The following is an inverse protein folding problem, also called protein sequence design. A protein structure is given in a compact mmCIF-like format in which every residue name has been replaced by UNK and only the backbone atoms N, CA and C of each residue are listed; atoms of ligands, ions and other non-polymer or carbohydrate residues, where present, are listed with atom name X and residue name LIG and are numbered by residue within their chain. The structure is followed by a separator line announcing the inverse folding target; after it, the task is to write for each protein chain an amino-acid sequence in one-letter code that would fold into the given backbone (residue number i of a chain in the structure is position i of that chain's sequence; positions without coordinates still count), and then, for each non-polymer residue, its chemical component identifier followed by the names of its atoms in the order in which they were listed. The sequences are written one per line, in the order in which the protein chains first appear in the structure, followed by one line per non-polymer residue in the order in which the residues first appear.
data_IF_839748801905
#
_entry.id   IF_839748801905
#
_cell.length_a   1.000
_cell.length_b   1.000
_cell.length_c   1.000
_cell.angle_alpha   90.00
_cell.angle_beta   90.00
_cell.angle_gamma   90.00
#
_symmetry.space_group_name_H-M   'P 1'
#
loop_
_entity.id
_entity.type
_entity.pdbx_description
1 polymer ?
#
# COMPACT_ATOMS: atom_id res chain seq x y z
N UNK A 1 31.35 27.76 -38.61
CA UNK A 1 32.27 28.63 -37.43
C UNK A 1 31.69 28.58 -36.31
N UNK A 2 32.33 28.01 -35.46
CA UNK A 2 33.65 27.72 -35.63
C UNK A 2 33.13 26.07 -34.35
N UNK A 3 34.58 25.34 -34.66
CA UNK A 3 34.68 24.28 -33.98
C UNK A 3 35.48 24.31 -32.60
N UNK A 4 35.61 24.15 -31.29
CA UNK A 4 36.66 24.14 -30.43
C UNK A 4 37.24 22.73 -30.09
N UNK A 5 38.06 22.21 -30.34
CA UNK A 5 39.00 20.86 -30.02
C UNK A 5 39.94 21.06 -28.54
N UNK A 6 40.69 19.80 -27.92
CA UNK A 6 41.46 19.88 -27.09
C UNK A 6 41.48 19.87 -25.76
N UNK A 7 41.63 18.96 -24.91
CA UNK A 7 42.85 17.93 -24.92
C UNK A 7 41.89 17.05 -23.93
N UNK A 8 42.90 15.52 -24.60
CA UNK A 8 42.78 14.31 -23.71
C UNK A 8 44.08 14.20 -23.52
N UNK A 9 44.33 14.06 -21.78
CA UNK A 9 45.80 13.72 -21.55
C UNK A 9 45.47 12.42 -20.94
N UNK A 10 46.09 11.27 -21.93
CA UNK A 10 46.71 9.57 -21.16
C UNK A 10 47.33 9.76 -20.31
N UNK A 11 46.72 9.25 -19.11
CA UNK A 11 47.83 9.02 -17.96
C UNK A 11 48.22 7.52 -17.74
N UNK A 12 48.98 7.25 -18.18
CA UNK A 12 49.90 5.91 -18.10
C UNK A 12 50.15 5.82 -16.57
N UNK A 13 49.24 5.03 -15.90
CA UNK A 13 50.04 4.25 -14.22
C UNK A 13 50.30 2.85 -14.23
N UNK A 14 51.34 2.52 -14.50
CA UNK A 14 51.96 1.04 -14.42
C UNK A 14 52.51 0.98 -13.13
N UNK A 15 51.76 0.35 -12.52
CA UNK A 15 52.50 -0.37 -10.87
C UNK A 15 52.26 -1.94 -11.26
N UNK A 16 53.40 -2.44 -11.14
CA UNK A 16 54.02 -3.90 -11.05
C UNK A 16 52.91 -4.56 -9.77
N UNK A 17 52.08 -5.29 -9.94
CA UNK A 17 52.02 -6.01 -8.53
C UNK A 17 52.47 -8.01 -8.59
N UNK A 18 53.72 -8.09 -8.07
CA UNK A 18 54.15 -9.53 -7.79
C UNK A 18 53.17 -9.99 -6.63
N UNK A 19 52.50 -11.15 -7.79
CA UNK A 19 52.20 -11.91 -6.49
C UNK A 19 52.92 -13.12 -5.75
N UNK A 20 53.14 -12.77 -4.33
CA UNK A 20 53.35 -14.13 -4.21
C UNK A 20 52.69 -15.11 -3.81
N UNK A 21 53.16 -16.34 -4.21
CA UNK A 21 52.07 -17.33 -4.00
C UNK A 21 52.56 -18.12 -2.30
N UNK A 22 52.36 -18.37 -1.36
CA UNK A 22 52.24 -19.00 0.28
C UNK A 22 51.83 -19.76 -0.07
N UNK A 23 52.89 -20.77 -0.36
CA UNK A 23 51.94 -22.41 -0.05
C UNK A 23 52.24 -22.76 0.99
N UNK A 24 51.02 -22.49 2.24
CA UNK A 24 51.23 -23.15 3.24
C UNK A 24 50.84 -25.17 3.15
N UNK A 25 51.49 -25.68 4.18
CA UNK A 25 51.66 -27.09 4.23
C UNK A 25 50.06 -27.60 5.02
N UNK A 26 49.30 -28.40 4.45
CA UNK A 26 48.25 -28.65 5.35
C UNK A 26 48.44 -29.23 6.57
N UNK A 27 47.35 -29.27 7.91
CA UNK A 27 47.34 -29.57 8.85
C UNK A 27 47.49 -31.42 8.85
N UNK A 28 48.57 -31.97 8.88
CA UNK A 28 48.42 -33.27 9.70
C UNK A 28 47.20 -33.85 10.65
N UNK A 29 46.26 -34.14 10.17
CA UNK A 29 44.94 -34.42 11.70
C UNK A 29 44.23 -34.95 11.40
N UNK A 30 43.44 -35.65 10.03
CA UNK A 30 42.02 -35.74 9.69
C UNK A 30 42.11 -37.34 10.26
N UNK A 31 41.59 -37.66 11.28
CA UNK A 31 41.28 -39.24 11.78
C UNK A 31 39.83 -39.48 11.33
N UNK A 32 39.66 -40.21 10.37
CA UNK A 32 38.72 -40.64 10.04
C UNK A 32 37.86 -41.58 10.59
N UNK A 33 38.23 -41.79 11.47
CA UNK A 33 37.10 -42.97 12.70
C UNK A 33 36.43 -41.87 13.63
N UNK A 34 36.29 -40.85 13.47
CA UNK A 34 35.60 -39.70 14.53
C UNK A 34 33.84 -39.50 13.56
N UNK A 35 33.56 -39.67 12.89
CA UNK A 35 32.46 -39.46 11.92
C UNK A 35 31.69 -40.52 12.55
N UNK A 36 31.04 -40.41 13.81
CA UNK A 36 29.53 -41.01 14.09
C UNK A 36 28.15 -40.34 13.30
N UNK A 37 27.35 -41.16 12.59
CA UNK A 37 26.48 -40.16 11.81
C UNK A 37 26.18 -39.57 12.81
N UNK A 38 25.77 -37.96 12.76
CA UNK A 38 24.87 -37.24 13.27
C UNK A 38 23.77 -36.88 12.41
N UNK A 39 22.68 -37.27 12.81
CA UNK A 39 21.20 -37.41 12.16
C UNK A 39 21.07 -35.68 11.71
N UNK A 40 20.36 -35.24 10.18
CA UNK A 40 20.55 -33.79 10.22
C UNK A 40 20.23 -33.24 11.23
N UNK A 41 18.81 -33.37 11.93
CA UNK A 41 17.87 -32.84 12.61
C UNK A 41 17.86 -32.99 14.12
N UNK A 42 17.44 -32.29 14.89
CA UNK A 42 16.47 -32.97 16.61
C UNK A 42 15.15 -33.16 16.33
N UNK A 43 14.45 -34.47 16.93
CA UNK A 43 13.45 -35.08 16.61
C UNK A 43 12.40 -33.78 17.21
N UNK A 44 11.86 -33.22 16.27
CA UNK A 44 10.56 -32.68 16.90
C UNK A 44 9.53 -33.48 17.84
N UNK A 45 9.24 -33.01 18.98
CA UNK A 45 8.40 -33.61 19.85
C UNK A 45 6.82 -33.44 19.47
N UNK A 46 6.66 -34.91 18.60
CA UNK A 46 4.84 -34.89 18.28
C UNK A 46 3.72 -34.90 19.59
N UNK A 47 3.26 -33.27 19.03
CA UNK A 47 2.32 -33.07 19.89
C UNK A 47 0.89 -33.13 19.59
N UNK A 48 0.10 -34.18 20.30
CA UNK A 48 -0.55 -35.05 19.98
C UNK A 48 -2.03 -33.66 20.44
N UNK A 49 -1.63 -31.88 20.21
CA UNK A 49 -2.84 -31.60 20.78
C UNK A 49 -3.74 -30.92 19.27
N UNK A 50 -5.44 -30.59 19.74
CA UNK A 50 -5.77 -30.21 18.35
C UNK A 50 -5.43 -28.90 18.45
N UNK A 51 -5.34 -29.16 16.84
CA UNK A 51 -4.66 -28.19 16.17
C UNK A 51 -6.45 -27.32 15.60
N UNK A 52 -6.30 -25.85 15.99
CA UNK A 52 -7.50 -24.99 15.28
C UNK A 52 -7.48 -25.03 13.87
N UNK A 53 -8.24 -25.68 12.63
CA UNK A 53 -7.92 -25.20 11.58
C UNK A 53 -8.67 -23.99 11.22
N UNK A 54 -8.62 -23.33 11.84
CA UNK A 54 -9.03 -22.30 11.35
C UNK A 54 -8.45 -21.54 9.90
N UNK A 55 -7.98 -21.91 8.81
CA UNK A 55 -7.88 -21.26 7.56
C UNK A 55 -7.89 -20.05 7.30
N UNK A 56 -7.21 -19.27 7.83
CA UNK A 56 -7.68 -17.47 7.82
C UNK A 56 -7.05 -17.15 5.88
N UNK A 57 -7.74 -16.93 5.37
CA UNK A 57 -8.25 -16.65 3.87
C UNK A 57 -6.66 -15.91 3.62
N UNK A 58 -5.94 -16.20 2.82
CA UNK A 58 -4.76 -15.50 2.35
C UNK A 58 -5.12 -13.98 2.26
N UNK A 59 -4.41 -13.12 3.02
CA UNK A 59 -4.00 -11.65 3.18
C UNK A 59 -4.36 -11.33 1.76
N UNK A 60 -5.84 -10.32 1.35
CA UNK A 60 -6.03 -9.80 -0.16
C UNK A 60 -5.02 -8.60 0.29
N UNK A 61 -3.74 -8.36 -0.65
CA UNK A 61 -2.83 -7.06 -0.86
C UNK A 61 -3.93 -5.83 -1.74
N UNK A 62 -3.49 -4.90 -1.01
CA UNK A 62 -4.80 -3.72 -1.27
C UNK A 62 -3.17 -2.47 -0.97
N UNK A 63 -2.15 -2.34 -2.20
CA UNK A 63 -1.12 -1.30 -1.84
C UNK A 63 -0.99 -0.69 -3.26
N UNK A 64 -0.73 0.70 -3.14
CA UNK A 64 -0.58 1.46 -4.64
C UNK A 64 0.57 2.27 -4.14
N UNK A 65 1.45 2.43 -5.13
CA UNK A 65 2.68 3.50 -4.93
C UNK A 65 2.00 4.67 -5.69
N UNK A 66 1.66 5.51 -5.10
CA UNK A 66 0.91 7.22 -5.81
C UNK A 66 2.27 8.01 -6.18
N UNK A 67 2.13 8.66 -7.33
CA UNK A 67 3.06 9.71 -7.69
C UNK A 67 2.76 10.63 -8.00
N UNK A 68 2.97 12.24 -8.57
CA UNK A 68 2.99 13.70 -9.09
C UNK A 68 3.84 13.83 -9.28
N UNK A 69 3.91 14.57 -10.69
CA UNK A 69 4.80 15.45 -11.44
C UNK A 69 3.85 16.70 -11.75
N UNK A 70 4.88 17.84 -12.10
CA UNK A 70 4.20 18.86 -12.07
C UNK A 70 4.82 18.77 -13.44
N UNK A 71 3.66 19.52 -15.03
CA UNK A 71 3.73 19.25 -16.26
C UNK A 71 3.04 18.34 -17.03
N UNK A 72 3.30 18.06 -18.23
CA UNK A 72 2.92 16.87 -18.96
C UNK A 72 3.59 15.68 -19.10
N UNK A 73 4.85 15.58 -18.31
CA UNK A 73 5.40 14.89 -18.24
C UNK A 73 5.34 13.58 -16.34
N UNK A 74 5.76 12.45 -16.69
CA UNK A 74 5.12 11.73 -15.09
C UNK A 74 6.81 12.02 -14.60
N UNK A 75 8.26 12.63 -15.35
CA UNK A 75 9.24 12.78 -14.21
C UNK A 75 9.32 14.81 -14.34
N UNK A 76 10.00 15.75 -13.91
CA UNK A 76 10.23 14.72 -12.52
C UNK A 76 9.50 14.59 -11.56
N UNK A 77 9.33 13.80 -10.74
CA UNK A 77 8.00 13.46 -9.46
C UNK A 77 8.47 14.20 -8.44
N UNK A 78 7.61 15.57 -8.08
CA UNK A 78 7.32 16.01 -7.04
C UNK A 78 6.82 15.83 -5.73
N UNK A 79 5.79 14.76 -5.44
CA UNK A 79 5.07 13.95 -4.38
C UNK A 79 4.83 12.52 -4.79
N UNK A 80 5.08 11.62 -3.69
CA UNK A 80 4.83 10.38 -3.92
C UNK A 80 4.33 9.79 -2.40
N UNK A 81 3.60 8.73 -2.22
CA UNK A 81 2.64 8.47 -0.80
C UNK A 81 2.61 7.03 -0.98
N UNK A 82 2.65 6.27 -0.17
CA UNK A 82 2.41 4.76 0.31
C UNK A 82 0.86 4.72 0.58
N UNK A 83 0.09 3.84 -0.32
CA UNK A 83 -0.97 4.08 -0.18
C UNK A 83 -1.74 2.39 0.56
N UNK A 84 -1.94 1.87 1.27
CA UNK A 84 -2.30 0.22 1.64
C UNK A 84 -3.64 0.77 2.09
N UNK A 85 -4.46 -0.46 1.86
CA UNK A 85 -5.59 -0.27 2.20
C UNK A 85 -6.60 -1.48 3.22
N UNK A 86 -6.03 -2.21 3.37
CA UNK A 86 -6.20 -3.41 4.77
C UNK A 86 -5.18 -4.24 5.09
N UNK A 87 -4.92 -3.32 6.97
CA UNK A 87 -5.72 -1.90 6.89
C UNK A 87 -5.29 -0.61 6.55
N UNK A 88 -5.89 0.37 6.31
CA UNK A 88 -6.25 1.90 5.83
C UNK A 88 -4.52 1.98 6.10
N UNK A 89 -3.83 2.82 5.61
CA UNK A 89 -2.06 2.96 6.13
C UNK A 89 -1.47 3.31 4.76
N UNK A 90 -0.07 3.47 5.62
CA UNK A 90 1.31 3.56 4.07
C UNK A 90 1.45 5.77 5.01
N UNK A 91 2.02 6.19 3.73
CA UNK A 91 2.77 7.73 3.92
C UNK A 91 1.38 8.37 2.95
N UNK A 92 0.20 8.09 2.77
CA UNK A 92 -1.22 8.79 2.41
C UNK A 92 -1.20 9.92 3.48
N UNK A 93 -1.72 11.13 3.38
CA UNK A 93 -1.85 11.87 4.38
C UNK A 93 -3.45 11.67 5.09
N UNK A 94 -4.15 11.26 4.11
CA UNK A 94 -5.45 10.66 4.67
C UNK A 94 -5.80 9.10 4.07
N UNK A 95 -5.50 7.78 4.41
CA UNK A 95 -5.34 6.57 4.02
C UNK A 95 -6.69 6.63 4.01
N UNK A 96 -7.43 6.12 5.06
CA UNK A 96 -8.88 6.23 4.93
C UNK A 96 -9.53 6.48 4.02
N UNK A 97 -9.73 7.42 3.86
CA UNK A 97 -10.92 8.40 2.65
C UNK A 97 -10.30 7.75 1.24
N UNK A 98 -9.18 7.50 0.94
CA UNK A 98 -8.41 7.54 -0.32
C UNK A 98 -8.66 5.73 -0.41
N UNK A 99 -8.46 4.93 0.52
CA UNK A 99 -9.54 3.41 0.61
C UNK A 99 -10.61 3.54 0.06
N UNK A 100 -11.72 4.65 1.11
CA UNK A 100 -12.70 4.41 1.13
C UNK A 100 -13.18 4.66 -0.49
N UNK A 101 -12.84 5.41 -1.20
CA UNK A 101 -13.10 5.84 -2.21
C UNK A 101 -12.79 5.04 -3.56
N UNK A 102 -11.35 4.12 -3.45
CA UNK A 102 -10.85 2.83 -3.84
C UNK A 102 -11.98 2.14 -4.22
N UNK A 103 -11.84 1.43 -2.68
CA UNK A 103 -12.78 0.12 -2.88
C UNK A 103 -13.81 0.31 -3.66
N UNK A 104 -14.75 1.18 -4.12
CA UNK A 104 -15.82 1.72 -5.03
C UNK A 104 -15.02 1.06 -6.72
N UNK A 105 -14.21 1.12 -6.63
CA UNK A 105 -13.61 0.90 -8.40
C UNK A 105 -12.59 -0.32 -8.33
N UNK A 106 -13.00 -1.09 -7.46
CA UNK A 106 -11.73 -1.95 -7.12
C UNK A 106 -10.33 -1.39 -7.41
N UNK A 107 -9.85 -0.35 -6.90
CA UNK A 107 -8.50 0.22 -6.94
C UNK A 107 -8.06 0.90 -8.24
N UNK A 108 -8.76 0.54 -9.27
CA UNK A 108 -8.53 1.47 -10.29
C UNK A 108 -9.01 2.98 -10.42
N UNK A 109 -7.84 4.21 -10.54
CA UNK A 109 -8.56 5.24 -10.84
C UNK A 109 -9.36 6.02 -11.54
N UNK A 110 -8.76 5.21 -12.94
CA UNK A 110 -9.74 5.51 -14.04
C UNK A 110 -11.23 5.35 -13.69
N UNK A 111 -11.37 4.34 -13.16
CA UNK A 111 -12.87 3.94 -13.22
C UNK A 111 -14.02 4.92 -12.20
N UNK A 112 -13.19 5.66 -11.71
CA UNK A 112 -13.84 6.85 -10.73
C UNK A 112 -14.84 7.82 -12.02
N UNK A 113 -15.91 7.92 -11.05
CA UNK A 113 -16.94 8.73 -11.73
C UNK A 113 -17.18 10.32 -10.85
N UNK A 114 -16.67 10.84 -11.16
CA UNK A 114 -16.60 12.39 -10.35
C UNK A 114 -17.96 12.66 -9.94
N UNK A 115 -18.17 13.51 -9.37
CA UNK A 115 -19.24 14.28 -8.56
C UNK A 115 -19.47 15.50 -9.46
N UNK A 116 -21.07 15.73 -9.47
CA UNK A 116 -21.73 16.53 -10.29
C UNK A 116 -21.31 18.32 -9.77
N UNK A 117 -21.11 19.59 -10.13
CA UNK A 117 -21.31 20.64 -9.75
C UNK A 117 -19.37 20.74 -9.40
N UNK A 118 -18.54 20.23 -9.50
CA UNK A 118 -17.77 21.21 -9.73
C UNK A 118 -16.98 21.87 -10.38
N UNK A 119 -16.83 22.82 -10.08
CA UNK A 119 -16.17 23.76 -11.31
C UNK A 119 -14.71 24.19 -11.13
N UNK A 120 -14.27 23.83 -12.39
CA UNK A 120 -12.91 24.25 -12.11
C UNK A 120 -12.14 25.29 -13.13
N UNK A 121 -10.96 25.94 -12.75
CA UNK A 121 -10.82 27.33 -13.68
C UNK A 121 -10.09 26.92 -15.05
N UNK A 122 -10.27 27.51 -16.07
CA UNK A 122 -9.51 26.82 -17.86
C UNK A 122 -8.13 27.57 -17.76
N UNK A 123 -7.57 27.49 -16.21
CA UNK A 123 -5.91 27.93 -16.46
C UNK A 123 -5.50 26.12 -16.53
N UNK A 124 -4.54 26.07 -17.99
CA UNK A 124 -3.38 24.81 -17.99
C UNK A 124 -2.13 24.80 -17.00
N UNK A 125 -1.90 24.46 -16.01
CA UNK A 125 -1.15 23.86 -15.07
C UNK A 125 -1.03 22.97 -15.26
N UNK A 126 -0.86 22.38 -15.79
CA UNK A 126 -0.59 20.25 -15.91
C UNK A 126 -0.08 19.99 -14.87
N UNK A 127 -1.27 18.55 -14.13
CA UNK A 127 -0.17 17.87 -13.28
C UNK A 127 -0.47 15.95 -14.32
N UNK A 128 1.02 15.63 -13.93
CA UNK A 128 0.61 14.06 -14.36
C UNK A 128 0.29 12.92 -12.94
N UNK A 129 -0.28 12.69 -13.00
CA UNK A 129 -0.15 11.87 -11.56
C UNK A 129 0.16 10.33 -12.15
N UNK A 130 0.78 8.89 -11.38
CA UNK A 130 0.67 7.73 -11.67
C UNK A 130 0.31 6.76 -10.59
N UNK A 131 -0.45 5.90 -10.40
CA UNK A 131 -0.73 4.91 -9.64
C UNK A 131 -0.43 3.43 -9.86
N UNK A 132 0.26 2.86 -9.19
CA UNK A 132 1.06 2.14 -9.70
C UNK A 132 1.11 0.86 -8.20
N UNK A 133 0.85 -0.37 -8.36
CA UNK A 133 0.40 -1.76 -7.39
C UNK A 133 -0.34 -2.72 -7.75
N UNK A 134 -0.68 -3.50 -6.31
CA UNK A 134 -1.49 -4.47 -6.93
C UNK A 134 -3.10 -4.42 -5.36
N UNK A 135 -3.85 -4.65 -6.32
CA UNK A 135 -5.34 -4.68 -5.63
C UNK A 135 -5.70 -5.68 -5.62
N UNK A 136 -6.41 -6.83 -5.09
CA UNK A 136 -6.97 -8.27 -4.73
C UNK A 136 -6.13 -9.06 -5.93
N UNK A 137 -5.04 -9.14 -5.71
CA UNK A 137 -4.26 -9.73 -6.77
C UNK A 137 -4.19 -9.39 -8.33
N UNK A 138 -4.33 -7.99 -8.69
CA UNK A 138 -4.67 -7.67 -9.67
C UNK A 138 -3.89 -6.57 -9.91
N UNK A 139 -3.00 -6.38 -11.07
CA UNK A 139 -1.62 -5.10 -10.90
C UNK A 139 -2.76 -4.13 -11.57
N UNK A 140 -2.53 -3.31 -10.62
CA UNK A 140 -2.73 -1.83 -11.13
C UNK A 140 -1.66 -0.89 -11.24
N UNK A 141 -1.98 -0.22 -13.11
CA UNK A 141 -1.04 0.82 -13.01
C UNK A 141 -2.23 1.94 -14.01
N UNK A 142 -1.92 2.97 -13.53
CA UNK A 142 -2.65 4.48 -13.85
C UNK A 142 -1.47 5.69 -14.29
N UNK A 143 -1.71 6.20 -14.83
CA UNK A 143 -1.20 7.33 -15.25
C UNK A 143 -1.84 8.57 -16.03
N UNK A 144 -1.98 9.60 -15.89
CA UNK A 144 -2.75 10.30 -16.87
C UNK A 144 -2.14 11.99 -16.41
N UNK A 145 -2.65 12.60 -17.44
CA UNK A 145 -2.27 14.53 -17.15
C UNK A 145 -3.38 15.27 -16.85
N UNK A 146 -3.48 15.86 -16.14
CA UNK A 146 -5.10 16.57 -15.74
C UNK A 146 -4.55 18.23 -15.91
N UNK A 147 -5.26 18.72 -16.80
CA UNK A 147 -4.88 20.38 -17.14
C UNK A 147 -4.86 21.09 -15.94
N UNK A 148 -4.87 21.07 -15.06
CA UNK A 148 -4.83 21.64 -13.54
C UNK A 148 -5.38 20.72 -12.37
N UNK A 149 -4.75 21.23 -11.23
CA UNK A 149 -4.86 20.23 -10.06
C UNK A 149 -6.87 20.37 -9.58
N UNK A 150 -7.09 21.51 -9.49
CA UNK A 150 -8.58 21.22 -9.63
C UNK A 150 -9.55 20.22 -10.02
N UNK A 151 -8.93 20.14 -11.76
CA UNK A 151 -9.48 18.67 -12.92
C UNK A 151 -8.94 17.49 -11.90
N UNK A 152 -7.28 17.40 -11.53
CA UNK A 152 -7.91 16.41 -10.57
C UNK A 152 -8.12 15.68 -9.72
N UNK A 153 -8.71 16.95 -8.63
CA UNK A 153 -9.56 16.77 -7.44
C UNK A 153 -10.63 16.68 -7.74
N UNK A 154 -11.14 17.63 -8.81
CA UNK A 154 -12.70 16.75 -9.27
C UNK A 154 -12.67 15.16 -9.82
N UNK A 155 -11.61 15.14 -10.34
CA UNK A 155 -11.61 13.73 -11.24
C UNK A 155 -11.54 12.46 -10.40
N UNK A 156 -10.28 12.25 -9.45
CA UNK A 156 -9.65 11.80 -8.66
C UNK A 156 -10.29 11.78 -7.07
N UNK A 157 -10.75 13.07 -6.59
CA UNK A 157 -11.32 13.64 -4.77
C UNK A 157 -9.85 12.88 -4.25
N UNK A 158 -9.53 12.06 -2.99
CA UNK A 158 -8.93 12.00 -2.00
C UNK A 158 -7.78 11.09 -2.44
N UNK A 159 -7.59 10.38 -3.40
CA UNK A 159 -6.60 9.45 -4.61
C UNK A 159 -5.15 9.65 -4.18
N UNK A 160 -4.89 11.22 -4.82
CA UNK A 160 -3.91 12.35 -4.80
C UNK A 160 -3.71 13.02 -3.96
N UNK A 161 -4.52 13.13 -2.68
CA UNK A 161 -4.30 14.50 -2.22
C UNK A 161 -3.21 14.57 -0.50
N UNK A 162 -1.88 13.81 -1.44
CA UNK A 162 -0.92 13.62 -0.56
C UNK A 162 -0.01 15.02 -0.64
N UNK A 163 -0.13 15.54 -1.46
CA UNK A 163 0.55 16.28 -1.90
C UNK A 163 0.51 17.57 -1.62
N UNK A 164 0.83 18.18 -0.18
CA UNK A 164 0.66 19.23 -0.02
C UNK A 164 0.60 20.71 -0.39
N UNK A 165 1.10 20.70 -2.43
CA UNK A 165 1.22 22.39 -2.78
C UNK A 165 0.19 22.70 -2.88
N UNK A 166 -0.97 22.26 -2.86
CA UNK A 166 -2.22 23.80 -3.00
C UNK A 166 -2.95 24.27 -2.70
N UNK A 167 -2.62 24.39 -1.02
CA UNK A 167 -3.42 25.31 -0.20
C UNK A 167 -4.51 24.20 0.23
N UNK A 168 -5.43 24.04 -0.75
CA UNK A 168 -6.51 23.59 -0.57
C UNK A 168 -7.19 22.35 0.16
N UNK A 169 -6.15 21.79 0.46
CA UNK A 169 -6.40 20.78 1.34
C UNK A 169 -7.89 20.79 2.70
N UNK A 170 -8.89 20.67 2.56
CA UNK A 170 -9.60 21.05 3.45
C UNK A 170 -9.15 20.63 4.97
N UNK A 171 -8.93 21.62 5.96
CA UNK A 171 -8.41 20.82 7.02
C UNK A 171 -9.84 20.88 8.16
N UNK A 172 -9.75 19.21 8.18
CA UNK A 172 -10.85 19.12 9.19
C UNK A 172 -11.67 17.54 8.61
N UNK A 173 -12.49 16.84 9.34
CA UNK A 173 -13.26 16.32 9.40
C UNK A 173 -14.28 15.88 7.82
N UNK A 174 -14.51 17.45 7.47
CA UNK A 174 -15.21 17.35 6.53
C UNK A 174 -14.93 16.38 4.82
N UNK A 175 -15.29 15.87 4.63
CA UNK A 175 -15.05 14.81 3.41
C UNK A 175 -16.26 15.38 2.04
N UNK A 176 -16.15 16.29 1.81
CA UNK A 176 -17.00 16.67 0.58
C UNK A 176 -17.09 16.29 -0.75
N UNK A 177 -15.73 15.47 -1.39
CA UNK A 177 -15.93 14.02 -2.23
C UNK A 177 -16.50 13.07 -2.65
N UNK A 178 -17.37 12.42 -2.89
CA UNK A 178 -17.64 11.04 -3.08
C UNK A 178 -17.90 10.44 -4.40
N UNK A 179 -17.32 9.85 -5.06
CA UNK A 179 -17.63 9.22 -5.94
C UNK A 179 -18.87 8.91 -6.17
N UNK A 180 -19.67 8.93 -7.73
CA UNK A 180 -20.75 8.34 -8.03
C UNK A 180 -20.87 7.20 -8.37
N UNK A 181 -21.90 6.29 -7.71
CA UNK A 181 -21.76 4.65 -8.01
C UNK A 181 -22.68 4.25 -9.71
N UNK A 182 -21.66 3.88 -10.75
CA UNK A 182 -22.41 3.56 -11.91
C UNK A 182 -23.20 2.62 -11.39
N UNK A 183 -24.68 3.36 -11.47
CA UNK A 183 -25.97 2.91 -11.68
C UNK A 183 -27.02 3.35 -10.90
N UNK A 184 -26.49 4.37 -10.19
CA UNK A 184 -27.65 4.33 -8.76
C UNK A 184 -28.35 5.91 -9.24
N UNK A 185 -29.54 5.74 -9.75
CA UNK A 185 -30.97 7.37 -10.00
C UNK A 185 -30.28 7.72 -8.52
N UNK A 186 -30.14 9.07 -8.38
CA UNK A 186 -29.92 9.59 -7.19
C UNK A 186 -30.31 9.50 -6.39
N UNK A 187 -30.47 8.70 -5.13
CA UNK A 187 -31.12 9.42 -3.84
C UNK A 187 -30.25 9.94 -2.95
N UNK A 188 -30.42 11.39 -2.52
CA UNK A 188 -29.89 12.06 -1.56
C UNK A 188 -30.98 11.15 -0.47
N UNK A 189 -30.05 10.07 0.19
CA UNK A 189 -31.12 9.81 1.32
C UNK A 189 -30.30 9.72 2.43
N UNK A 190 -30.26 10.65 3.67
CA UNK A 190 -30.09 10.66 4.97
C UNK A 190 -29.65 9.52 5.80
N UNK A 191 -28.49 9.47 6.10
CA UNK A 191 -28.35 8.01 7.18
C UNK A 191 -28.33 8.56 8.23
N UNK A 192 -29.64 8.76 8.50
CA UNK A 192 -30.02 7.84 10.05
C UNK A 192 -29.17 7.51 11.35
N UNK A 193 -28.37 7.79 11.75
CA UNK A 193 -27.70 6.24 12.77
C UNK A 193 -28.84 5.92 13.60
N UNK A 194 -28.99 5.07 13.18
CA UNK A 194 -30.34 4.25 14.83
C UNK A 194 -28.95 3.32 15.51
N UNK A 195 -28.93 4.02 16.66
CA UNK A 195 -28.44 4.24 18.17
C UNK A 195 -29.06 3.25 19.22
N UNK A 196 -29.01 1.18 18.21
CA UNK A 196 -29.77 0.55 18.75
C UNK A 196 -28.47 -0.01 20.13
N UNK A 197 -28.46 0.13 21.37
CA UNK A 197 -28.21 -0.14 22.62
C UNK A 197 -28.99 -1.13 23.17
N UNK A 198 -28.04 -2.62 22.04
CA UNK A 198 -28.30 -3.99 23.08
C UNK A 198 -27.72 -4.03 24.30
N UNK A 199 -28.83 -4.21 25.42
CA UNK A 199 -28.23 -4.33 26.66
C UNK A 199 -28.59 -5.55 26.66
N UNK A 200 -27.18 -6.17 27.55
CA UNK A 200 -27.24 -7.54 27.62
C UNK A 200 -27.97 -7.96 29.03
N UNK A 201 -28.71 -9.04 28.40
CA UNK A 201 -29.42 -9.76 29.67
C UNK A 201 -28.88 -10.72 29.98
N UNK A 202 -28.13 -10.62 31.30
CA UNK A 202 -27.50 -11.90 31.77
C UNK A 202 -28.67 -13.06 32.47
N UNK A 203 -28.68 -14.00 31.95
CA UNK A 203 -29.46 -15.16 32.62
C UNK A 203 -28.75 -15.74 33.19
N UNK A 204 -29.13 -16.17 35.10
CA UNK A 204 -28.55 -17.00 35.97
C UNK A 204 -29.41 -17.64 35.71
N UNK A 205 -28.62 -19.14 35.88
CA UNK A 205 -29.25 -20.26 35.95
C UNK A 205 -28.30 -21.17 37.45
N UNK A 206 -28.56 -21.23 38.46
CA UNK A 206 -28.91 -22.38 39.36
C UNK A 206 -29.81 -22.46 40.72
N UNK A 207 -30.13 -23.50 41.15
CA UNK A 207 -30.98 -23.88 42.30
C UNK A 207 -32.04 -24.54 42.27
N UNK A 208 -31.32 -25.69 42.28
CA UNK A 208 -32.20 -26.98 42.31
C UNK A 208 -32.35 -26.78 44.03
N UNK A 209 -33.77 -27.45 44.79
CA UNK A 209 -34.20 -28.02 46.31
C UNK A 209 -35.31 -28.74 45.59
N UNK A 210 -35.56 -29.97 45.63
CA UNK A 210 -36.66 -30.96 46.28
C UNK A 210 -36.75 -30.83 47.57
N UNK A 211 -37.74 -30.96 48.01
CA UNK A 211 -38.52 -31.49 48.69
C UNK A 211 -40.33 -31.43 49.26
N UNK A 212 -41.01 -32.60 49.02
CA UNK A 212 -42.02 -32.41 49.92
C UNK A 212 -43.37 -32.14 50.13
N UNK A 213 -44.41 -32.84 50.15
CA UNK A 213 -45.76 -33.30 50.37
C UNK A 213 -46.65 -33.72 49.26
N UNK A 214 -47.24 -35.15 48.88
CA UNK A 214 -48.03 -35.53 49.32
C UNK A 214 -48.37 -37.16 48.79
#
# INVERSE_FOLDING_TARGET
MRRLLCLVTAGLFLLSGTAGAVTEPPPDGFDPSAERPVPPYPERPVGNGPVSSAVEPPPTVKTLTLTIAKGERSAPVVGHALLQCDPPGGTHSDPEWACEVLEEVGGHPADLVPPRGVICTLQYDPVTVSATGIWNDRFIRFERTFGNACSLWAETGPVFAFWDSWGWRPKGSWRPWRPRHRGGTGAAGTAQTDKTTATAKTTGAAGAAKLSNR
#
